data_IF_616414566418
#
_entry.id   IF_616414566418
#
_cell.length_a   1.000
_cell.length_b   1.000
_cell.length_c   1.000
_cell.angle_alpha   90.00
_cell.angle_beta   90.00
_cell.angle_gamma   90.00
#
_symmetry.space_group_name_H-M   'P 1'
#
loop_
_entity.id
_entity.type
_entity.pdbx_description
1 polymer ?
#
# COMPACT_ATOMS: atom_id res chain seq x y z
N UNK A 1 -3.25 -12.14 5.28
CA UNK A 1 -4.43 -13.08 5.24
C UNK A 1 -4.71 -14.13 4.44
N UNK A 2 -6.14 -14.73 4.61
CA UNK A 2 -6.64 -15.90 4.21
C UNK A 2 -8.29 -16.26 3.76
N UNK A 3 -8.75 -16.30 2.52
CA UNK A 3 -10.10 -16.23 2.32
C UNK A 3 -10.80 -17.14 2.69
N UNK A 4 -9.98 -18.50 3.18
CA UNK A 4 -10.91 -19.67 3.63
C UNK A 4 -10.93 -19.26 4.80
N UNK A 5 -10.29 -18.70 5.83
CA UNK A 5 -10.45 -18.41 7.10
C UNK A 5 -11.39 -17.09 7.15
N UNK A 6 -11.28 -16.19 6.45
CA UNK A 6 -12.42 -14.97 6.72
C UNK A 6 -13.68 -15.63 6.36
N UNK A 7 -13.75 -16.85 5.40
CA UNK A 7 -15.65 -17.14 5.03
C UNK A 7 -15.67 -18.18 6.61
N UNK A 8 -14.79 -19.12 7.30
CA UNK A 8 -15.30 -20.07 7.91
C UNK A 8 -14.88 -19.41 9.27
N UNK A 9 -14.66 -18.13 10.05
CA UNK A 9 -14.25 -18.37 11.56
C UNK A 9 -15.67 -17.34 11.68
N UNK A 10 -15.66 -17.58 13.18
CA UNK A 10 -17.08 -17.16 13.63
C UNK A 10 -16.94 -16.42 14.51
N UNK A 11 -16.03 -15.68 14.63
CA UNK A 11 -15.41 -14.59 16.04
C UNK A 11 -13.59 -14.57 15.60
N UNK A 12 -13.32 -13.40 16.61
CA UNK A 12 -11.54 -13.06 16.99
C UNK A 12 -11.35 -14.79 16.95
N UNK A 13 -11.99 -15.37 18.30
CA UNK A 13 -11.30 -16.59 18.96
C UNK A 13 -10.88 -17.26 17.78
N UNK A 14 -11.18 -18.06 16.51
CA UNK A 14 -10.77 -18.74 15.72
C UNK A 14 -9.53 -17.99 14.97
N UNK A 15 -9.34 -16.77 14.82
CA UNK A 15 -8.20 -16.29 14.16
C UNK A 15 -7.36 -16.09 15.24
N UNK A 16 -7.46 -16.26 16.36
CA UNK A 16 -6.20 -15.98 17.43
C UNK A 16 -5.39 -17.94 17.56
N UNK A 17 -6.75 -18.73 17.17
CA UNK A 17 -6.15 -19.97 17.31
C UNK A 17 -5.64 -20.65 16.05
N UNK A 18 -6.22 -20.28 15.00
CA UNK A 18 -5.59 -20.65 13.67
C UNK A 18 -3.83 -19.85 13.27
N UNK A 19 -3.93 -18.33 13.95
CA UNK A 19 -2.66 -17.49 13.59
C UNK A 19 -1.93 -18.41 14.95
N UNK A 20 -2.19 -17.94 15.92
CA UNK A 20 -1.40 -18.70 17.45
C UNK A 20 -0.69 -19.86 16.82
N UNK A 21 -1.26 -20.81 16.08
CA UNK A 21 -0.59 -22.17 16.05
C UNK A 21 0.32 -21.75 14.50
N UNK A 22 -0.03 -21.02 13.84
CA UNK A 22 1.19 -20.85 12.44
C UNK A 22 2.18 -20.09 13.46
N UNK A 23 2.21 -18.77 14.06
CA UNK A 23 3.49 -18.33 14.83
C UNK A 23 3.88 -19.22 15.81
N UNK A 24 3.48 -20.46 16.31
CA UNK A 24 4.37 -21.12 17.30
C UNK A 24 4.88 -22.52 16.39
N UNK A 25 4.85 -22.35 14.94
CA UNK A 25 5.59 -23.28 14.12
C UNK A 25 6.56 -22.35 13.65
N UNK A 26 6.42 -21.18 13.50
CA UNK A 26 7.17 -20.57 12.61
C UNK A 26 9.14 -20.24 12.98
N UNK A 27 9.80 -20.55 12.06
CA UNK A 27 11.18 -20.98 12.09
C UNK A 27 12.00 -19.53 12.18
N UNK A 28 11.47 -18.50 12.22
CA UNK A 28 11.66 -17.64 12.50
C UNK A 28 10.99 -15.95 12.75
N UNK A 29 11.38 -15.10 12.62
CA UNK A 29 10.54 -13.67 12.40
C UNK A 29 9.40 -13.42 11.54
N UNK A 30 8.17 -12.91 11.83
CA UNK A 30 7.37 -13.16 10.40
C UNK A 30 6.86 -11.25 10.61
N UNK A 31 6.45 -11.25 9.42
CA UNK A 31 5.92 -10.13 9.05
C UNK A 31 4.60 -10.43 8.82
N UNK A 32 3.18 -10.18 9.53
CA UNK A 32 1.70 -10.38 9.26
C UNK A 32 1.28 -9.49 8.54
N UNK A 33 0.39 -9.82 7.27
CA UNK A 33 -0.30 -8.97 6.12
C UNK A 33 -1.74 -8.83 6.41
N UNK A 34 -1.84 -7.76 6.82
CA UNK A 34 -3.37 -7.27 7.15
C UNK A 34 -3.94 -6.49 5.98
N UNK A 35 -4.54 -6.90 4.93
CA UNK A 35 -4.99 -6.69 4.05
C UNK A 35 -6.70 -6.03 4.12
N UNK A 36 -7.21 -4.97 3.95
CA UNK A 36 -8.28 -4.99 3.78
C UNK A 36 -9.14 -5.23 2.65
N UNK A 37 -10.66 -5.03 3.02
CA UNK A 37 -11.45 -5.53 1.78
C UNK A 37 -12.26 -4.69 0.38
N UNK A 38 -11.00 -3.63 0.88
CA UNK A 38 -11.40 -2.53 -0.54
C UNK A 38 -10.00 -2.98 -1.89
N UNK A 39 -9.26 -4.02 -1.02
CA UNK A 39 -8.43 -4.81 -1.99
C UNK A 39 -8.37 -5.67 -2.71
N UNK A 40 -9.05 -6.41 -1.19
CA UNK A 40 -10.10 -7.48 -1.42
C UNK A 40 -11.16 -8.28 -1.13
N UNK A 41 -12.40 -8.21 -1.57
CA UNK A 41 -13.76 -8.00 -1.17
C UNK A 41 -14.10 -9.46 0.28
N UNK A 42 -13.10 -10.26 -0.21
CA UNK A 42 -13.48 -12.07 -0.29
C UNK A 42 -12.84 -12.12 1.46
N UNK A 43 -11.84 -10.53 2.13
CA UNK A 43 -11.75 -10.49 3.49
C UNK A 43 -12.30 -9.59 4.27
N UNK A 44 -13.25 -9.45 3.85
CA UNK A 44 -14.79 -8.57 4.69
C UNK A 44 -14.50 -9.08 6.07
N UNK A 45 -14.39 -7.89 7.06
CA UNK A 45 -14.64 -8.65 8.11
C UNK A 45 -13.49 -9.58 8.87
N UNK A 46 -12.44 -9.21 8.19
CA UNK A 46 -10.93 -9.86 9.13
C UNK A 46 -11.06 -10.06 10.24
N UNK A 47 -10.29 -10.43 10.94
CA UNK A 47 -10.36 -10.68 12.56
C UNK A 47 -11.45 -10.63 13.45
N UNK A 48 -12.50 -10.86 12.58
CA UNK A 48 -13.99 -11.15 12.99
C UNK A 48 -15.03 -10.12 13.66
N UNK A 49 -14.39 -9.09 13.16
CA UNK A 49 -14.89 -7.88 13.23
C UNK A 49 -15.44 -6.75 11.84
N UNK A 50 -16.73 -6.24 11.75
CA UNK A 50 -16.94 -5.36 10.84
C UNK A 50 -16.01 -3.82 11.03
N UNK A 51 -16.23 -3.58 12.09
CA UNK A 51 -15.56 -2.75 12.76
C UNK A 51 -14.27 -2.75 12.92
N UNK A 52 -13.37 -1.97 12.10
CA UNK A 52 -11.91 -1.92 11.73
C UNK A 52 -11.13 -1.37 12.96
N UNK A 53 -12.07 -0.77 14.13
CA UNK A 53 -11.10 -0.58 15.21
C UNK A 53 -11.28 -1.82 16.05
N UNK A 54 -12.06 -2.75 16.09
CA UNK A 54 -12.51 -3.63 16.64
C UNK A 54 -11.65 -4.54 16.16
N UNK A 55 -11.47 -4.97 15.32
CA UNK A 55 -9.82 -5.81 14.18
C UNK A 55 -8.71 -5.50 14.57
N UNK A 56 -8.19 -4.17 14.43
CA UNK A 56 -7.19 -3.86 15.08
C UNK A 56 -7.05 -4.11 16.67
N UNK A 57 -7.82 -4.04 17.83
CA UNK A 57 -7.68 -4.32 19.19
C UNK A 57 -7.31 -5.63 19.34
N UNK A 58 -7.94 -6.54 18.58
CA UNK A 58 -7.54 -8.63 18.14
C UNK A 58 -6.38 -8.69 17.70
N UNK A 59 -5.72 -7.49 16.41
CA UNK A 59 -4.92 -8.21 16.25
C UNK A 59 -3.30 -7.59 17.35
N UNK A 60 -3.91 -6.26 17.86
CA UNK A 60 -2.80 -6.29 19.00
C UNK A 60 -2.56 -6.69 19.62
N UNK A 61 -3.60 -7.57 20.22
CA UNK A 61 -3.39 -8.67 21.48
C UNK A 61 -2.67 -10.15 21.20
N UNK A 62 -3.31 -10.64 19.60
CA UNK A 62 -2.13 -11.33 19.15
C UNK A 62 -1.01 -11.10 18.97
N UNK A 63 -0.37 -9.55 18.62
CA UNK A 63 1.07 -9.18 18.75
C UNK A 63 1.34 -9.37 20.15
N UNK A 64 0.54 -8.80 20.66
CA UNK A 64 1.18 -8.92 22.19
C UNK A 64 1.66 -10.28 22.75
N UNK A 65 0.59 -11.17 22.64
CA UNK A 65 0.87 -12.41 22.80
C UNK A 65 2.19 -13.20 22.42
N UNK A 66 2.35 -13.17 20.84
CA UNK A 66 3.38 -13.65 20.07
C UNK A 66 4.44 -12.45 19.72
N UNK A 67 4.88 -11.61 20.51
CA UNK A 67 5.88 -10.63 20.17
C UNK A 67 7.35 -10.85 20.07
N UNK A 68 7.58 -12.10 20.50
CA UNK A 68 8.80 -13.05 20.32
C UNK A 68 9.32 -13.50 18.83
N UNK A 69 7.69 -13.53 18.43
CA UNK A 69 8.11 -14.25 16.67
C UNK A 69 7.71 -13.07 15.92
N UNK A 70 6.63 -12.13 16.20
CA UNK A 70 5.91 -11.25 15.19
C UNK A 70 6.97 -10.20 15.30
N UNK A 71 7.76 -10.43 13.46
CA UNK A 71 8.30 -8.74 13.62
C UNK A 71 7.84 -7.20 13.53
N UNK A 72 6.60 -7.40 12.80
CA UNK A 72 5.75 -6.32 12.39
C UNK A 72 4.36 -6.77 11.77
N UNK A 73 3.82 -5.93 11.32
CA UNK A 73 2.41 -6.05 10.88
C UNK A 73 2.47 -4.93 9.93
N UNK A 74 2.29 -5.37 8.46
CA UNK A 74 1.55 -4.48 7.25
C UNK A 74 0.09 -4.34 7.75
N UNK A 75 -0.33 -2.70 7.66
CA UNK A 75 -1.97 -2.58 7.93
C UNK A 75 -2.38 -1.93 6.45
N UNK A 76 -2.90 -2.73 5.41
CA UNK A 76 -3.39 -1.99 4.49
C UNK A 76 -5.20 -1.56 4.29
N UNK A 77 -5.96 -1.14 5.28
CA UNK A 77 -6.98 -0.20 5.43
C UNK A 77 -7.43 0.98 4.95
N UNK A 78 -6.14 1.77 4.59
CA UNK A 78 -6.92 3.11 4.13
C UNK A 78 -7.48 3.74 4.90
N UNK A 79 -6.82 3.74 6.06
CA UNK A 79 -7.32 4.51 7.23
C UNK A 79 -6.31 4.67 8.21
N UNK A 80 -5.63 6.23 8.36
CA UNK A 80 -4.31 7.17 8.80
C UNK A 80 -4.85 7.05 10.41
N UNK A 81 -5.96 7.55 11.32
CA UNK A 81 -6.33 7.18 12.23
C UNK A 81 -6.13 6.14 13.04
N UNK A 82 -6.53 4.82 12.21
CA UNK A 82 -6.88 3.30 12.75
C UNK A 82 -5.28 2.98 12.81
N UNK A 83 -4.34 3.38 11.85
CA UNK A 83 -2.68 3.19 11.43
C UNK A 83 -2.36 3.34 12.96
N UNK A 84 -2.64 4.69 13.21
CA UNK A 84 -1.45 5.78 14.15
C UNK A 84 -1.78 5.06 14.95
N UNK A 85 -3.95 4.83 15.92
CA UNK A 85 -3.99 4.44 17.03
C UNK A 85 -3.21 2.83 16.95
N UNK A 86 -3.08 1.82 16.35
CA UNK A 86 -2.89 0.49 16.40
C UNK A 86 -1.33 0.67 16.17
N UNK A 87 -0.41 1.32 15.72
CA UNK A 87 0.85 1.36 16.01
C UNK A 87 1.26 1.87 17.45
N UNK A 88 0.62 2.62 18.12
CA UNK A 88 0.72 2.67 19.69
C UNK A 88 0.49 1.47 20.28
N UNK A 89 -0.65 0.71 19.89
CA UNK A 89 -1.07 -0.03 20.74
C UNK A 89 0.16 -1.48 20.45
N UNK A 90 0.77 -1.28 19.74
CA UNK A 90 2.00 -2.33 19.64
C UNK A 90 2.86 -2.83 20.27
N UNK A 91 3.18 -3.90 20.73
CA UNK A 91 4.56 -3.94 21.91
C UNK A 91 5.38 -3.88 21.05
N UNK A 92 6.46 -3.56 22.35
CA UNK A 92 7.99 -3.41 21.76
C UNK A 92 8.76 -4.71 21.10
N UNK A 93 9.31 -4.10 20.18
CA UNK A 93 10.41 -4.90 19.19
C UNK A 93 9.22 -5.14 18.15
N UNK A 94 7.92 -4.85 17.78
CA UNK A 94 6.87 -5.26 16.64
C UNK A 94 6.55 -3.62 16.22
N UNK A 95 7.19 -3.81 14.21
CA UNK A 95 7.10 -3.02 14.13
C UNK A 95 5.69 -2.63 13.37
N UNK A 96 4.81 -1.24 13.06
CA UNK A 96 3.68 -1.40 12.08
C UNK A 96 4.64 -0.44 10.73
N UNK A 97 4.24 -1.26 9.92
CA UNK A 97 4.42 -0.89 8.53
C UNK A 97 3.36 -0.24 7.61
N UNK A 98 3.03 0.95 7.00
CA UNK A 98 2.16 1.42 6.83
C UNK A 98 2.14 0.36 5.37
N UNK A 99 0.80 0.13 4.98
CA UNK A 99 0.04 0.05 3.64
C UNK A 99 -0.81 0.86 3.14
N UNK A 100 -0.87 2.01 3.88
CA UNK A 100 -1.96 3.22 3.45
C UNK A 100 -1.15 4.09 2.16
N UNK A 101 -1.40 3.49 1.05
CA UNK A 101 -0.94 4.28 -0.18
C UNK A 101 -1.68 5.46 -0.31
N UNK A 102 -2.70 6.26 0.53
CA UNK A 102 -3.17 7.60 0.04
C UNK A 102 -2.61 8.81 1.70
N UNK A 103 -2.48 8.06 1.98
CA UNK A 103 -1.38 9.03 4.13
C UNK A 103 0.14 8.64 4.17
N UNK A 104 0.64 7.57 3.29
CA UNK A 104 1.70 7.70 3.69
C UNK A 104 3.43 8.41 4.17
N UNK A 105 3.12 9.81 3.69
CA UNK A 105 4.32 10.49 3.97
C UNK A 105 4.21 11.21 5.30
N UNK A 106 2.87 11.08 5.84
CA UNK A 106 2.75 11.56 7.34
C UNK A 106 3.10 10.54 7.82
N UNK A 107 2.40 9.48 7.86
CA UNK A 107 2.54 7.86 8.17
C UNK A 107 4.29 7.67 8.73
N UNK A 108 4.42 7.71 7.66
CA UNK A 108 6.71 7.50 7.56
C UNK A 108 7.34 8.67 8.24
N UNK A 109 6.71 9.91 8.00
CA UNK A 109 7.52 10.99 8.83
C UNK A 109 7.14 11.03 10.45
N UNK A 110 5.77 10.27 11.00
CA UNK A 110 5.47 10.17 12.32
C UNK A 110 5.18 11.24 13.37
N UNK A 111 4.91 11.18 14.39
CA UNK A 111 4.10 12.27 14.90
C UNK A 111 5.15 11.83 16.56
N UNK A 112 4.74 13.06 17.45
CA UNK A 112 6.19 12.92 19.10
C UNK A 112 5.53 10.89 19.53
N UNK A 113 4.56 10.64 19.09
CA UNK A 113 4.49 8.91 19.30
C UNK A 113 5.32 8.21 19.14
N UNK A 114 6.09 8.43 17.83
CA UNK A 114 6.76 7.58 16.90
C UNK A 114 5.86 7.91 15.24
N UNK A 115 6.72 6.68 14.98
CA UNK A 115 6.25 6.74 13.17
C UNK A 115 5.93 5.16 12.49
N UNK A 116 5.61 4.87 11.19
CA UNK A 116 4.90 3.54 10.51
C UNK A 116 6.73 3.15 9.66
N UNK A 117 7.11 2.60 9.62
CA UNK A 117 7.93 1.78 8.74
C UNK A 117 7.09 1.79 7.28
N UNK A 118 7.81 1.50 6.22
CA UNK A 118 7.16 1.36 4.71
C UNK A 118 6.84 0.24 4.12
N UNK A 119 5.79 -0.12 3.63
CA UNK A 119 5.86 -1.47 2.75
C UNK A 119 4.67 -1.15 1.90
N UNK A 120 4.99 -0.34 1.04
CA UNK A 120 3.71 0.40 0.20
C UNK A 120 3.92 -0.25 -1.71
N UNK A 121 2.31 -0.16 -2.22
CA UNK A 121 2.28 -0.62 -3.79
C UNK A 121 3.13 0.88 -4.36
N UNK A 122 2.94 2.13 -3.81
CA UNK A 122 3.00 2.92 -4.69
C UNK A 122 4.66 3.29 -4.43
N UNK A 123 5.40 2.91 -4.12
CA UNK A 123 6.84 2.91 -3.52
C UNK A 123 6.97 2.22 -5.16
N UNK A 124 6.72 1.00 -5.30
CA UNK A 124 6.57 0.99 -6.84
C UNK A 124 7.39 1.59 -7.83
N UNK A 125 5.55 2.27 -8.12
CA UNK A 125 5.71 3.47 -8.91
C UNK A 125 6.21 4.72 -9.47
N UNK A 126 6.89 5.40 -7.41
CA UNK A 126 7.62 6.26 -7.81
C UNK A 126 8.93 6.07 -7.12
N UNK A 127 9.42 4.91 -6.74
CA UNK A 127 10.89 4.22 -6.35
C UNK A 127 11.74 5.69 -6.59
N UNK A 128 12.29 6.09 -7.68
CA UNK A 128 12.98 7.13 -7.50
C UNK A 128 13.07 8.58 -6.33
N UNK A 129 11.61 8.71 -6.31
CA UNK A 129 11.14 9.53 -5.79
C UNK A 129 11.15 9.08 -4.56
N UNK A 130 10.40 8.04 -3.59
CA UNK A 130 10.56 7.95 -2.38
C UNK A 130 11.86 7.76 -1.99
N UNK A 131 13.06 6.94 -2.95
CA UNK A 131 14.58 6.78 -2.17
C UNK A 131 15.06 8.37 -1.99
N UNK A 132 14.86 9.11 -2.52
CA UNK A 132 15.11 10.69 -2.79
C UNK A 132 14.69 11.14 -1.47
N UNK A 133 13.26 10.82 -0.85
CA UNK A 133 12.97 11.32 0.10
C UNK A 133 13.44 10.99 1.27
N UNK A 134 13.47 9.74 1.34
CA UNK A 134 13.60 9.03 2.61
C UNK A 134 15.07 8.97 2.76
N UNK A 135 16.38 9.57 1.93
CA UNK A 135 17.93 10.09 2.56
C UNK A 135 17.52 11.59 2.93
N UNK A 136 16.61 12.12 2.82
CA UNK A 136 16.30 13.61 3.61
C UNK A 136 15.83 13.23 4.97
N UNK A 137 15.15 12.06 5.12
CA UNK A 137 14.50 11.57 6.31
C UNK A 137 15.61 11.14 7.05
N UNK A 138 16.47 10.22 6.65
CA UNK A 138 17.78 9.52 7.50
C UNK A 138 18.68 10.75 7.63
N UNK A 139 18.40 11.64 6.88
CA UNK A 139 19.36 13.24 7.58
C UNK A 139 19.33 13.82 8.34
N UNK A 140 17.51 13.92 8.73
CA UNK A 140 16.89 14.49 9.51
C UNK A 140 16.25 15.50 9.13
N UNK A 141 16.10 16.04 7.59
CA UNK A 141 15.68 16.96 6.82
C UNK A 141 13.91 16.99 6.37
N UNK A 142 13.05 16.72 7.73
CA UNK A 142 12.01 16.50 7.34
C UNK A 142 10.82 17.42 6.47
N UNK A 143 11.37 18.62 6.01
CA UNK A 143 11.04 19.88 5.12
C UNK A 143 11.39 18.83 3.56
N UNK A 144 12.38 18.62 3.82
CA UNK A 144 12.96 18.24 2.05
C UNK A 144 12.10 16.59 2.45
N UNK A 145 11.88 15.64 3.17
CA UNK A 145 11.47 14.63 2.82
C UNK A 145 9.67 15.22 2.20
N UNK A 146 9.35 15.63 3.26
CA UNK A 146 7.57 16.65 2.87
C UNK A 146 8.21 17.14 1.18
N UNK A 147 8.70 17.44 0.54
CA UNK A 147 8.92 18.59 -0.13
C UNK A 147 9.10 17.63 -1.58
N UNK A 148 9.67 16.58 -1.46
CA UNK A 148 9.81 15.33 -2.08
C UNK A 148 8.28 14.56 -2.32
N UNK A 149 7.65 13.97 -0.96
CA UNK A 149 7.07 13.19 -1.27
C UNK A 149 5.71 13.92 -1.52
N UNK A 150 5.20 14.92 -0.66
CA UNK A 150 3.80 15.05 -1.02
C UNK A 150 3.20 15.43 -2.29
N UNK A 151 3.93 16.07 -3.17
CA UNK A 151 3.76 16.15 -4.36
C UNK A 151 2.78 14.69 -5.09
N UNK A 152 3.76 13.65 -4.68
CA UNK A 152 3.51 12.17 -5.21
C UNK A 152 1.95 11.61 -5.10
N UNK A 153 1.61 12.21 -3.45
CA UNK A 153 -0.06 11.62 -2.90
C UNK A 153 -0.98 12.23 -3.75
N UNK A 154 -1.17 13.18 -4.73
CA UNK A 154 -2.50 13.09 -5.75
C UNK A 154 -2.48 12.18 -6.61
N UNK A 155 -1.34 11.77 -7.01
CA UNK A 155 -0.62 10.67 -8.02
C UNK A 155 -1.13 9.34 -7.84
N UNK A 156 -0.78 9.05 -6.38
CA UNK A 156 -1.10 7.92 -5.42
C UNK A 156 -2.44 7.48 -5.04
N UNK A 157 -3.68 8.52 -4.68
CA UNK A 157 -4.82 8.18 -4.35
C UNK A 157 -5.26 8.16 -5.82
N UNK A 158 -4.85 9.08 -6.88
CA UNK A 158 -5.70 8.29 -8.06
C UNK A 158 -4.95 7.06 -8.66
N UNK A 159 -3.87 6.57 -8.64
CA UNK A 159 -3.96 5.20 -8.52
C UNK A 159 -4.57 4.16 -8.50
N UNK A 160 -4.64 4.34 -6.85
CA UNK A 160 -5.65 3.60 -5.68
C UNK A 160 -6.68 4.19 -5.43
N UNK A 161 -7.78 4.82 -6.68
CA UNK A 161 -8.91 5.64 -6.56
C UNK A 161 -9.87 3.67 -6.49
N UNK A 162 -10.83 4.24 -5.98
CA UNK A 162 -12.02 2.97 -6.31
C UNK A 162 -12.29 2.74 -7.81
N UNK A 163 -12.95 1.29 -7.92
CA UNK A 163 -12.43 0.33 -7.39
C UNK A 163 -10.81 -0.69 -7.49
N UNK A 164 -10.42 0.40 -5.95
CA UNK A 164 -8.89 0.14 -5.08
C UNK A 164 -8.32 -1.01 -5.94
N UNK A 165 -8.75 -2.39 -6.03
CA UNK A 165 -8.22 -3.62 -6.61
C UNK A 165 -7.57 -2.94 -7.97
N UNK A 166 -7.86 -2.40 -8.27
CA UNK A 166 -7.48 -2.75 -9.83
C UNK A 166 -6.48 -1.59 -9.86
N UNK A 167 -5.37 -1.25 -8.68
CA UNK A 167 -4.50 -0.28 -7.99
C UNK A 167 -3.15 -0.76 -9.79
N UNK A 168 -2.74 -2.13 -9.56
CA UNK A 168 -1.93 -2.67 -10.03
C UNK A 168 -1.68 -2.12 -11.79
N UNK A 169 -3.23 -1.31 -11.95
CA UNK A 169 -2.92 -1.24 -13.62
C UNK A 169 -2.29 -0.21 -13.47
N UNK A 170 -2.76 0.75 -13.18
CA UNK A 170 -1.50 2.32 -12.56
C UNK A 170 -0.27 2.19 -12.77
N UNK A 171 0.12 1.26 -11.86
CA UNK A 171 1.14 0.67 -11.33
C UNK A 171 2.32 0.04 -12.50
N UNK A 172 1.94 -0.80 -13.25
CA UNK A 172 2.45 -0.93 -14.14
C UNK A 172 2.69 -0.24 -15.34
N UNK A 173 1.14 0.56 -15.66
CA UNK A 173 1.15 1.37 -16.97
C UNK A 173 2.19 2.40 -16.52
N UNK A 174 2.32 3.22 -15.29
CA UNK A 174 3.51 3.93 -14.85
C UNK A 174 5.02 3.10 -15.20
N UNK A 175 5.21 1.93 -15.00
CA UNK A 175 6.23 1.00 -15.05
C UNK A 175 6.48 1.31 -16.57
N UNK A 176 5.67 0.77 -17.16
CA UNK A 176 5.39 1.26 -19.09
C UNK A 176 5.70 2.54 -19.40
N UNK A 177 5.07 3.45 -18.90
CA UNK A 177 6.19 4.91 -19.15
C UNK A 177 7.24 5.20 -19.28
N UNK A 178 7.84 4.76 -18.21
CA UNK A 178 9.29 4.84 -17.60
C UNK A 178 10.19 4.12 -18.38
N UNK A 179 9.81 3.24 -19.24
CA UNK A 179 10.42 2.28 -19.89
C UNK A 179 11.25 1.05 -19.30
N UNK A 180 10.53 0.30 -18.18
CA UNK A 180 10.64 -0.73 -16.96
C UNK A 180 10.37 -1.95 -17.63
N UNK A 181 9.66 -1.75 -18.59
CA UNK A 181 8.86 -2.60 -19.83
C UNK A 181 8.48 -2.48 -20.94
N UNK A 182 8.35 -3.41 -22.40
CA UNK A 182 8.49 -2.98 -23.40
C UNK A 182 6.62 -2.76 -24.33
N UNK A 183 5.66 -2.93 -23.54
CA UNK A 183 4.50 -3.49 -23.31
C UNK A 183 3.84 -3.11 -21.98
N UNK A 184 2.45 -2.48 -22.70
CA UNK A 184 1.43 -2.40 -21.60
C UNK A 184 0.15 -3.59 -21.49
N UNK A 185 0.76 -4.52 -20.89
CA UNK A 185 0.13 -6.18 -20.98
C UNK A 185 0.73 -6.29 -19.67
N UNK A 186 -1.00 -7.15 -18.56
CA UNK A 186 -0.63 -7.42 -17.51
C UNK A 186 -1.35 -8.92 -17.41
N UNK A 187 -0.85 -9.32 -16.01
CA UNK A 187 -1.47 -11.37 -15.49
C UNK A 187 -2.95 -10.70 -15.79
N UNK A 188 -3.79 -11.61 -16.43
CA UNK A 188 -5.70 -11.59 -16.93
C UNK A 188 -5.78 -10.63 -17.38
N UNK A 189 -4.69 -10.40 -18.42
CA UNK A 189 -5.67 -8.98 -19.08
C UNK A 189 -6.03 -8.11 -18.41
N UNK A 190 -5.12 -7.48 -17.26
CA UNK A 190 -6.06 -6.48 -16.48
C UNK A 190 -5.35 -4.66 -17.18
N UNK A 191 -4.84 -4.92 -17.86
CA UNK A 191 -4.68 -4.03 -18.67
C UNK A 191 -5.83 -3.08 -19.01
N UNK A 192 -6.76 -3.62 -18.94
CA UNK A 192 -8.06 -2.98 -19.61
C UNK A 192 -8.63 -2.85 -18.00
N UNK A 193 -8.72 -2.85 -17.06
CA UNK A 193 -9.42 -2.35 -15.69
C UNK A 193 -9.34 -1.31 -15.24
N UNK A 194 -9.03 -0.38 -16.23
CA UNK A 194 -8.83 1.40 -15.90
C UNK A 194 -9.18 2.36 -17.26
N UNK A 195 -9.84 2.97 -17.00
CA UNK A 195 -10.14 3.69 -18.53
C UNK A 195 -8.68 4.63 -19.01
N UNK A 196 -8.96 4.69 -20.20
CA UNK A 196 -8.24 5.22 -21.15
C UNK A 196 -7.89 7.05 -20.35
N UNK A 197 -9.26 7.40 -20.09
CA UNK A 197 -9.33 8.75 -19.47
C UNK A 197 -8.57 9.13 -18.10
N UNK A 198 -8.88 8.09 -16.88
CA UNK A 198 -7.89 7.51 -15.70
C UNK A 198 -6.59 7.54 -15.88
N UNK A 199 -5.75 6.54 -17.45
CA UNK A 199 -4.41 6.13 -17.89
C UNK A 199 -3.66 8.00 -18.39
N UNK A 200 -4.53 8.85 -18.92
CA UNK A 200 -4.41 10.26 -19.13
C UNK A 200 -4.12 11.10 -18.07
N UNK A 201 -5.00 10.90 -16.73
CA UNK A 201 -4.69 11.76 -15.71
C UNK A 201 -3.62 10.96 -14.98
N UNK A 202 -3.62 10.08 -14.67
CA UNK A 202 -2.24 9.43 -14.59
C UNK A 202 -0.92 9.88 -14.90
N UNK A 203 -0.91 9.60 -16.59
CA UNK A 203 0.10 10.64 -17.14
C UNK A 203 0.35 11.60 -16.40
N UNK A 204 -0.86 12.67 -16.51
CA UNK A 204 -0.56 14.21 -16.48
C UNK A 204 -0.09 14.37 -14.12
N UNK A 205 -0.69 13.40 -13.43
CA UNK A 205 0.04 13.43 -11.91
C UNK A 205 1.12 12.89 -11.91
N UNK A 206 1.75 11.99 -13.10
CA UNK A 206 3.25 11.75 -12.89
C UNK A 206 4.15 12.86 -13.32
N UNK A 207 3.41 13.32 -14.23
CA UNK A 207 4.49 14.42 -14.77
C UNK A 207 4.53 15.65 -13.31
N UNK A 208 3.28 15.93 -12.91
CA UNK A 208 3.41 16.70 -11.26
C UNK A 208 3.91 16.47 -10.54
N UNK A 209 4.07 15.41 -10.17
CA UNK A 209 4.86 14.85 -9.34
C UNK A 209 6.31 14.19 -9.55
N UNK A 210 6.95 14.91 -10.81
CA UNK A 210 8.19 13.77 -11.01
C UNK A 210 9.04 12.48 -11.03
N UNK A 211 7.60 11.45 -10.93
CA UNK A 211 7.52 10.73 -11.11
C UNK A 211 8.07 9.94 -12.75
N UNK A 212 8.39 10.84 -13.76
CA UNK A 212 8.70 10.58 -14.75
C UNK A 212 10.05 10.58 -15.49
N UNK A 213 10.61 9.59 -15.54
CA UNK A 213 12.28 9.82 -15.60
C UNK A 213 12.92 10.20 -17.10
N UNK A 214 11.45 10.04 -17.73
CA UNK A 214 11.83 10.57 -19.53
C UNK A 214 10.21 10.87 -20.48
N UNK A 215 10.04 12.27 -20.19
CA UNK A 215 8.54 12.74 -20.59
C UNK A 215 8.43 12.36 -22.10
N UNK A 216 9.52 12.33 -22.78
CA UNK A 216 9.43 12.33 -24.29
C UNK A 216 9.06 10.76 -24.49
N UNK A 217 9.68 9.81 -23.72
CA UNK A 217 9.27 8.61 -23.59
C UNK A 217 7.81 8.04 -23.50
N UNK A 218 7.63 8.90 -22.32
CA UNK A 218 6.22 8.64 -21.63
C UNK A 218 5.21 9.31 -22.83
N UNK A 219 5.21 10.47 -23.30
CA UNK A 219 4.65 10.61 -23.99
C UNK A 219 4.52 9.65 -25.38
N UNK A 220 6.02 8.95 -26.03
CA UNK A 220 5.46 8.44 -27.22
C UNK A 220 4.54 7.31 -26.75
N UNK A 221 4.90 6.80 -25.44
CA UNK A 221 4.21 5.56 -25.17
C UNK A 221 2.72 5.99 -24.92
N UNK A 222 2.12 6.66 -24.21
CA UNK A 222 0.76 7.11 -24.23
C UNK A 222 0.22 7.23 -25.44
N UNK A 223 0.98 7.71 -26.63
CA UNK A 223 0.17 8.19 -28.01
C UNK A 223 -0.58 6.64 -28.52
N UNK A 224 -0.09 5.75 -28.65
CA UNK A 224 -0.91 4.73 -29.15
C UNK A 224 -1.69 4.31 -28.33
N UNK A 225 -1.52 4.26 -27.16
CA UNK A 225 -3.24 3.83 -26.15
C UNK A 225 -4.52 4.93 -26.62
N UNK A 226 -3.83 6.39 -26.79
CA UNK A 226 -4.34 7.16 -26.93
C UNK A 226 -5.46 6.84 -28.86
N UNK A 227 -4.68 6.90 -29.47
CA UNK A 227 -4.61 6.42 -30.80
C UNK A 227 -6.17 5.32 -31.26
N UNK A 228 -5.64 3.93 -30.17
CA UNK A 228 -6.45 2.89 -29.66
C UNK A 228 -7.71 3.67 -29.02
N UNK A 229 -7.69 4.20 -28.66
CA UNK A 229 -9.33 5.12 -28.16
C UNK A 229 -9.98 6.20 -28.77
N UNK A 230 -9.22 5.80 -30.27
CA UNK A 230 -10.15 6.80 -31.08
C UNK A 230 -9.66 8.41 -30.69
N UNK A 231 -8.72 8.74 -29.81
CA UNK A 231 -8.01 10.36 -29.61
C UNK A 231 -6.91 10.43 -30.43
N UNK A 232 -7.01 11.52 -31.43
CA UNK A 232 -6.55 12.27 -32.34
C UNK A 232 -5.03 12.10 -31.33
#
# INVERSE_FOLDING_TARGET
ASRALAAAATGPADYHAAYGKLLSEAGGPVLLHWLGEQFDPALAGYWGHDDVRAAARELAALCTEHAGTIAGVKVSVLDADVETEFRRALPAGVACYTGDDFNYPGLIAGDEHGHSEALLGIFDAIAPVAAAALRHLDDGDRTGFHARLDPTVPLSREIFRAPTRHYKTGVVFLAYLNGHQRHFRMIAGQESARTITHLATLLRLADEAGALADPDLATARMRPLLRAAGVA
#
